data_IF_936222333721
#
_entry.id   IF_936222333721
#
_cell.length_a   1.000
_cell.length_b   1.000
_cell.length_c   1.000
_cell.angle_alpha   90.00
_cell.angle_beta   90.00
_cell.angle_gamma   90.00
#
_symmetry.space_group_name_H-M   'P 1'
#
loop_
_entity.id
_entity.type
_entity.pdbx_description
1 polymer ?
#
# COMPACT_ATOMS: atom_id res chain seq x y z
N UNK A 1 16.13 -8.54 13.81
CA UNK A 1 14.96 -8.32 13.42
C UNK A 1 14.01 -7.20 13.72
N UNK A 2 14.24 -6.08 13.15
CA UNK A 2 13.29 -5.13 12.96
C UNK A 2 13.23 -4.84 11.55
N UNK A 3 12.36 -5.61 11.07
CA UNK A 3 11.18 -5.20 9.90
C UNK A 3 10.37 -4.75 10.08
N UNK A 4 10.44 -2.85 10.31
CA UNK A 4 9.33 -2.15 10.34
C UNK A 4 8.29 -2.28 9.62
N UNK A 5 7.21 -3.39 9.17
CA UNK A 5 6.95 -3.17 7.90
C UNK A 5 6.06 -1.59 7.76
N UNK A 6 6.59 -0.95 6.91
CA UNK A 6 5.55 0.25 6.88
C UNK A 6 4.71 0.02 6.21
N UNK A 7 3.34 -0.05 6.84
CA UNK A 7 2.08 0.07 6.20
C UNK A 7 1.96 0.90 6.45
N UNK A 8 1.37 2.09 4.58
CA UNK A 8 1.28 3.25 4.51
C UNK A 8 -0.14 3.78 4.38
N UNK A 9 -1.03 4.24 5.26
CA UNK A 9 -2.59 4.72 4.81
C UNK A 9 -2.08 5.86 4.39
N UNK A 10 -3.05 6.29 2.65
CA UNK A 10 -3.39 7.32 2.06
C UNK A 10 -4.48 7.42 2.27
N UNK A 11 -5.00 8.98 3.34
CA UNK A 11 -6.22 9.35 3.10
C UNK A 11 -6.29 10.33 1.47
N UNK A 12 -7.59 10.33 1.29
CA UNK A 12 -7.62 11.46 0.45
C UNK A 12 -8.85 11.89 0.81
N UNK A 13 -9.56 13.49 0.74
CA UNK A 13 -10.17 14.44 1.70
C UNK A 13 -10.82 15.17 0.33
N UNK A 14 -12.26 14.48 -0.35
CA UNK A 14 -12.60 15.57 -1.87
C UNK A 14 -11.27 15.74 -2.61
N UNK A 15 -12.22 16.25 -3.69
CA UNK A 15 -11.55 16.60 -4.82
C UNK A 15 -9.68 17.58 -5.09
N UNK A 16 -9.95 18.05 -3.79
CA UNK A 16 -8.15 18.29 -3.16
C UNK A 16 -7.59 17.58 -3.11
N UNK A 17 -6.19 17.60 -4.21
CA UNK A 17 -4.80 17.15 -4.04
C UNK A 17 -3.76 17.38 -2.59
N UNK A 18 -4.28 16.72 -1.71
CA UNK A 18 -3.50 17.04 -0.16
C UNK A 18 -2.49 16.52 -0.06
N UNK A 19 -1.38 17.50 -0.30
CA UNK A 19 -0.10 16.57 0.62
C UNK A 19 0.09 16.44 1.73
N UNK A 20 0.50 15.23 2.23
CA UNK A 20 1.15 14.75 3.30
C UNK A 20 -0.40 14.42 4.13
N UNK A 21 -1.36 13.56 3.30
CA UNK A 21 -2.05 13.00 4.14
C UNK A 21 -1.92 11.04 4.54
N UNK A 22 -0.28 11.05 4.94
CA UNK A 22 -0.59 9.96 5.05
C UNK A 22 0.10 9.22 6.68
N UNK A 23 -0.67 8.18 6.75
CA UNK A 23 -0.27 7.80 7.89
C UNK A 23 0.23 6.17 7.89
N UNK A 24 1.09 6.22 9.38
CA UNK A 24 1.75 4.33 8.98
C UNK A 24 0.75 4.18 10.59
N UNK A 25 0.50 2.97 9.86
CA UNK A 25 -0.63 1.95 10.85
C UNK A 25 0.66 0.61 10.86
N UNK A 26 -0.17 0.03 12.06
CA UNK A 26 0.84 -1.12 12.04
C UNK A 26 0.13 -2.19 11.89
N UNK A 27 1.96 -2.92 11.45
CA UNK A 27 1.63 -3.98 10.50
C UNK A 27 0.82 -5.27 10.90
N UNK A 28 0.89 -5.42 12.17
CA UNK A 28 -0.01 -6.39 13.26
C UNK A 28 -1.51 -6.30 12.67
N UNK A 29 -2.06 -5.25 12.47
CA UNK A 29 -3.47 -5.13 12.03
C UNK A 29 -3.64 -5.00 10.61
N UNK A 30 -2.60 -4.37 9.74
CA UNK A 30 -2.97 -4.59 8.20
C UNK A 30 -3.43 -3.31 7.91
N UNK A 31 -3.80 -3.71 6.70
CA UNK A 31 -4.72 -2.01 6.34
C UNK A 31 -6.57 -2.53 6.94
N UNK A 32 -6.56 -2.85 7.68
CA UNK A 32 -7.97 -3.08 8.55
C UNK A 32 -7.95 -1.95 9.20
N UNK A 33 -6.95 -1.19 10.18
CA UNK A 33 -7.18 -0.17 10.66
C UNK A 33 -7.00 1.17 9.59
N UNK A 34 -6.57 1.20 8.10
CA UNK A 34 -6.89 2.03 7.21
C UNK A 34 -8.61 2.52 7.07
N UNK A 35 -8.97 3.52 7.52
CA UNK A 35 -10.45 3.01 7.10
C UNK A 35 -10.62 4.90 7.47
N UNK A 36 -12.10 5.49 7.01
CA UNK A 36 -12.38 6.55 6.80
C UNK A 36 -12.38 7.38 8.07
N UNK A 37 -12.29 6.48 9.20
CA UNK A 37 -12.87 7.44 10.45
C UNK A 37 -11.86 7.72 10.94
N UNK A 38 -10.78 6.85 11.06
CA UNK A 38 -8.83 7.14 11.07
C UNK A 38 -8.44 8.32 10.21
N UNK A 39 -9.09 8.55 9.22
CA UNK A 39 -8.56 9.57 8.18
C UNK A 39 -9.48 10.88 9.17
N UNK A 40 -10.14 11.02 9.11
CA UNK A 40 -10.85 12.40 9.63
C UNK A 40 -10.78 12.63 11.12
N UNK A 41 -10.27 12.22 11.60
CA UNK A 41 -9.78 12.08 13.48
C UNK A 41 -8.50 12.58 12.91
N UNK A 42 -7.57 12.20 11.88
CA UNK A 42 -6.07 13.20 12.24
C UNK A 42 -5.92 13.99 11.04
N UNK A 43 -6.64 14.30 10.16
CA UNK A 43 -6.58 15.53 9.45
C UNK A 43 -8.50 15.87 9.02
N UNK A 44 -8.06 16.95 10.31
CA UNK A 44 -9.38 17.72 9.99
C UNK A 44 -9.68 18.21 8.77
N UNK A 45 -9.09 18.45 7.67
CA UNK A 45 -9.51 18.46 6.22
C UNK A 45 -10.77 17.68 5.25
N UNK A 46 -10.20 16.36 6.41
CA UNK A 46 -11.22 14.94 5.87
C UNK A 46 -12.41 15.22 6.86
N UNK A 47 -12.51 15.46 7.99
CA UNK A 47 -13.62 15.84 9.05
C UNK A 47 -14.09 16.83 8.14
N UNK A 48 -13.85 17.26 7.29
CA UNK A 48 -14.03 18.62 6.85
C UNK A 48 -15.11 18.48 5.67
N UNK A 49 -14.77 17.81 4.62
CA UNK A 49 -14.95 17.23 3.38
C UNK A 49 -16.38 16.30 3.93
N UNK A 50 -15.73 15.55 4.66
CA UNK A 50 -17.10 14.51 5.43
C UNK A 50 -18.48 15.46 5.36
N UNK A 51 -18.25 16.33 6.40
CA UNK A 51 -19.39 17.02 7.03
C UNK A 51 -20.31 17.74 5.60
N UNK A 52 -18.98 18.36 4.27
CA UNK A 52 -19.64 18.94 2.90
C UNK A 52 -20.36 17.98 1.90
N UNK A 53 -20.37 16.66 2.30
CA UNK A 53 -20.85 15.53 1.41
C UNK A 53 -19.69 15.26 0.30
N UNK A 54 -18.18 15.34 0.46
CA UNK A 54 -16.97 15.00 0.05
C UNK A 54 -16.95 13.50 0.15
N UNK A 55 -16.80 12.96 -0.88
CA UNK A 55 -15.94 11.18 -0.37
C UNK A 55 -14.58 11.47 0.52
N UNK A 56 -14.36 10.31 1.44
CA UNK A 56 -13.05 9.77 1.53
C UNK A 56 -12.87 9.13 1.66
N UNK A 57 -11.56 9.06 0.20
CA UNK A 57 -11.38 8.02 -0.24
C UNK A 57 -9.84 7.43 0.63
N UNK A 58 -9.75 6.10 0.96
CA UNK A 58 -8.49 5.33 1.45
C UNK A 58 -8.21 4.38 0.85
N UNK A 59 -6.67 4.61 0.46
CA UNK A 59 -5.64 4.38 -0.08
C UNK A 59 -4.64 3.22 0.99
N UNK A 60 -4.76 1.97 1.58
CA UNK A 60 -3.37 1.23 1.78
C UNK A 60 -2.73 0.84 1.35
N UNK A 61 -1.30 0.66 1.03
CA UNK A 61 -0.09 0.61 0.66
C UNK A 61 0.29 -0.42 1.33
N UNK A 62 0.19 -1.49 1.04
CA UNK A 62 0.81 -2.90 1.60
C UNK A 62 1.86 -3.03 0.52
N UNK A 63 3.04 -2.44 1.27
CA UNK A 63 4.51 -3.23 0.45
C UNK A 63 5.17 -4.51 1.19
N UNK A 64 4.27 -5.44 2.02
CA UNK A 64 4.50 -6.57 2.62
C UNK A 64 4.23 -7.39 1.34
N UNK A 65 3.67 -7.24 -0.36
CA UNK A 65 3.63 -7.81 -1.44
C UNK A 65 5.03 -8.75 -1.14
N UNK A 66 4.79 -10.13 -1.18
CA UNK A 66 5.56 -11.17 -1.12
C UNK A 66 5.95 -11.49 -2.81
N UNK A 67 4.64 -11.07 -3.01
CA UNK A 67 4.17 -11.49 -4.71
C UNK A 67 5.23 -11.19 -5.73
N UNK A 68 5.83 -9.73 -6.10
CA UNK A 68 6.51 -9.01 -6.66
C UNK A 68 8.12 -9.54 -6.65
N UNK A 69 8.32 -10.42 -4.93
CA UNK A 69 9.34 -10.91 -4.93
C UNK A 69 9.77 -12.15 -5.59
N UNK A 70 8.70 -12.86 -4.96
CA UNK A 70 8.11 -14.45 -6.12
C UNK A 70 8.46 -14.27 -7.17
N UNK A 71 7.76 -13.28 -8.25
CA UNK A 71 7.23 -13.14 -9.34
C UNK A 71 9.22 -12.15 -10.43
N UNK A 72 9.68 -12.06 -9.38
CA UNK A 72 10.97 -12.27 -9.62
C UNK A 72 12.10 -12.86 -9.66
N UNK A 73 11.73 -13.51 -8.56
CA UNK A 73 12.46 -14.95 -8.24
C UNK A 73 11.97 -16.31 -10.08
N UNK A 74 10.74 -16.27 -9.77
CA UNK A 74 10.34 -16.96 -11.24
C UNK A 74 10.53 -16.74 -12.36
N UNK A 75 10.83 -15.55 -12.69
CA UNK A 75 11.07 -15.27 -13.85
C UNK A 75 12.53 -15.56 -14.36
N UNK A 76 13.57 -15.36 -13.20
CA UNK A 76 14.94 -15.77 -13.10
C UNK A 76 15.09 -17.32 -13.01
N UNK A 77 14.17 -18.14 -12.17
CA UNK A 77 14.67 -19.45 -12.50
C UNK A 77 13.84 -19.92 -14.23
N UNK A 78 12.89 -19.86 -14.52
CA UNK A 78 12.16 -20.05 -15.68
C UNK A 78 13.30 -19.44 -17.30
N UNK A 79 13.87 -18.23 -16.90
CA UNK A 79 15.47 -17.91 -17.50
C UNK A 79 16.42 -18.36 -17.78
N UNK A 80 16.88 -18.92 -16.55
CA UNK A 80 17.56 -20.31 -16.02
C UNK A 80 17.41 -21.36 -16.56
N UNK A 81 16.48 -22.16 -16.51
CA UNK A 81 15.46 -23.24 -17.32
C UNK A 81 15.94 -23.09 -18.76
N UNK A 82 15.21 -22.08 -19.66
CA UNK A 82 15.65 -22.10 -20.90
C UNK A 82 16.76 -21.90 -21.16
N UNK A 83 18.17 -21.09 -20.95
CA UNK A 83 19.19 -21.51 -21.42
C UNK A 83 19.64 -22.30 -20.88
N UNK A 84 19.34 -23.26 -20.17
CA UNK A 84 20.19 -25.06 -19.66
C UNK A 84 19.33 -25.82 -20.91
N UNK A 85 18.52 -25.60 -21.36
CA UNK A 85 17.89 -26.13 -22.52
C UNK A 85 17.83 -26.11 -23.97
N UNK A 86 18.91 -24.24 -23.89
CA UNK A 86 19.20 -24.15 -25.32
C UNK A 86 20.87 -24.70 -25.28
N UNK A 87 21.38 -24.84 -23.92
CA UNK A 87 23.10 -25.61 -24.13
C UNK A 87 22.87 -26.82 -24.33
N UNK A 88 21.93 -27.37 -23.87
CA UNK A 88 21.76 -28.93 -23.60
C UNK A 88 21.29 -29.43 -25.21
N UNK A 89 21.48 -28.59 -25.91
CA UNK A 89 20.72 -28.90 -27.45
C UNK A 89 21.71 -28.56 -28.20
#
# INVERSE_FOLDING_TARGET
MVDVLRLRCRCICGDHPQDNTTILISSTHGCQECNPVLCSHHFEDCSMAQTHGGAVTVHCIDRTAFMPRFAIGFLIFITMFLVLVALNK
#
